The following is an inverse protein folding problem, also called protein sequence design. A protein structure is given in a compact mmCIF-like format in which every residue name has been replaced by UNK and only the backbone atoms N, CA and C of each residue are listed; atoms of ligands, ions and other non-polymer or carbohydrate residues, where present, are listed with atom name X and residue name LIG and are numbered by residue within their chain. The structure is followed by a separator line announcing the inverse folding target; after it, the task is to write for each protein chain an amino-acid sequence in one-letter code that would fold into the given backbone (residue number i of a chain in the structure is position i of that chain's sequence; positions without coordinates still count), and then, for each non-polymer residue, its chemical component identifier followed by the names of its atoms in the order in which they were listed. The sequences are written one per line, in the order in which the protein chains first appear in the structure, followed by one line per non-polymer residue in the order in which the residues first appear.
data_IF_948992579370
#
_entry.id   IF_948992579370
#
_cell.length_a   1.000
_cell.length_b   1.000
_cell.length_c   1.000
_cell.angle_alpha   90.00
_cell.angle_beta   90.00
_cell.angle_gamma   90.00
#
_symmetry.space_group_name_H-M   'P 1'
#
loop_
_entity.id
_entity.type
_entity.pdbx_description
1 polymer ?
#
# COMPACT_ATOMS: atom_id res chain seq x y z
N UNK A 1 17.65 32.39 23.60
CA UNK A 1 16.66 31.28 22.50
C UNK A 1 16.77 30.27 23.73
N UNK A 2 15.77 29.64 23.78
CA UNK A 2 15.22 28.66 24.62
C UNK A 2 15.63 27.20 24.17
N UNK A 3 16.10 26.45 25.02
CA UNK A 3 16.59 24.96 25.01
C UNK A 3 15.81 24.73 23.89
N UNK A 4 14.24 24.21 24.53
CA UNK A 4 13.24 24.15 23.61
C UNK A 4 13.33 24.37 22.30
N UNK A 5 13.68 25.63 21.80
CA UNK A 5 13.46 25.85 20.77
C UNK A 5 14.80 25.16 19.61
N UNK A 6 15.92 25.34 20.55
CA UNK A 6 17.11 24.53 20.02
C UNK A 6 17.12 23.07 19.62
N UNK A 7 16.04 22.56 20.15
CA UNK A 7 15.99 21.00 20.18
C UNK A 7 14.75 21.22 18.67
N UNK A 8 13.91 21.64 18.87
CA UNK A 8 12.88 21.72 17.42
C UNK A 8 13.81 21.87 16.44
N UNK A 9 14.60 22.86 16.41
CA UNK A 9 15.30 23.29 15.06
C UNK A 9 16.13 22.26 14.58
N UNK A 10 17.19 21.61 15.45
CA UNK A 10 17.57 20.24 15.53
C UNK A 10 17.08 19.04 15.28
N UNK A 11 15.49 19.12 15.89
CA UNK A 11 14.80 17.64 14.89
C UNK A 11 14.54 18.02 13.32
N UNK A 12 14.28 19.33 13.50
CA UNK A 12 13.89 19.57 11.66
C UNK A 12 14.81 19.17 10.72
N UNK A 13 16.13 20.13 11.34
CA UNK A 13 17.39 19.33 10.55
C UNK A 13 17.79 17.91 10.52
N UNK A 14 17.18 17.17 11.85
CA UNK A 14 17.14 15.86 11.30
C UNK A 14 16.33 15.20 10.32
N UNK A 15 15.41 15.58 10.20
CA UNK A 15 14.10 15.44 9.30
C UNK A 15 15.27 15.96 7.65
N UNK A 16 15.04 16.59 8.22
CA UNK A 16 15.81 17.76 6.61
C UNK A 16 16.67 16.57 5.98
N UNK A 17 17.72 16.53 6.59
CA UNK A 17 18.80 15.07 6.13
C UNK A 17 18.45 13.76 5.67
N UNK A 18 17.75 13.65 6.22
CA UNK A 18 16.79 12.01 6.08
C UNK A 18 16.24 12.05 4.90
N UNK A 19 15.61 13.33 4.59
CA UNK A 19 14.56 13.90 3.23
C UNK A 19 15.35 14.10 2.04
N UNK A 20 16.59 14.60 2.21
CA UNK A 20 17.58 14.84 1.11
C UNK A 20 18.22 13.56 0.82
N UNK A 21 18.30 12.36 1.18
CA UNK A 21 19.23 11.17 1.49
C UNK A 21 18.40 10.20 0.20
N UNK A 22 16.69 11.00 0.50
CA UNK A 22 15.79 9.84 -0.16
C UNK A 22 15.71 10.49 -1.46
N UNK A 23 15.63 11.82 -1.77
CA UNK A 23 15.88 12.68 -2.78
C UNK A 23 17.05 12.22 -3.75
N UNK A 24 17.46 11.81 -3.56
CA UNK A 24 18.64 11.67 -4.63
C UNK A 24 19.30 10.38 -5.36
N UNK A 25 18.14 9.97 -6.17
CA UNK A 25 18.52 8.56 -6.71
C UNK A 25 19.32 8.71 -8.35
N UNK A 26 20.54 9.68 -8.13
CA UNK A 26 21.37 10.10 -9.13
C UNK A 26 22.20 8.93 -9.25
N UNK A 27 22.32 7.18 -9.72
CA UNK A 27 23.04 6.82 -10.54
C UNK A 27 22.56 5.23 -10.02
N UNK A 28 21.98 4.98 -10.92
CA UNK A 28 21.41 3.89 -11.87
C UNK A 28 21.15 3.75 -13.25
N UNK A 29 21.25 3.41 -13.97
CA UNK A 29 20.78 2.95 -15.15
C UNK A 29 20.09 1.64 -15.43
N UNK A 30 18.68 1.63 -15.99
CA UNK A 30 17.97 0.22 -16.23
C UNK A 30 17.60 -0.12 -15.19
N UNK A 31 16.23 0.13 -14.56
CA UNK A 31 15.23 -1.01 -14.65
C UNK A 31 14.08 -0.19 -13.80
N UNK A 32 13.08 -0.36 -14.12
CA UNK A 32 11.35 0.19 -13.87
C UNK A 32 11.37 -0.61 -12.39
N UNK A 33 11.61 -0.45 -11.20
CA UNK A 33 11.06 -0.84 -9.89
C UNK A 33 11.84 0.28 -9.10
N UNK A 34 10.98 0.56 -7.91
CA UNK A 34 9.75 -0.12 -6.79
C UNK A 34 9.82 1.51 -6.00
N UNK A 35 8.63 1.78 -5.61
CA UNK A 35 7.95 2.54 -4.81
C UNK A 35 8.41 1.68 -3.25
N UNK A 36 9.32 2.15 -3.05
CA UNK A 36 10.30 1.74 -1.55
C UNK A 36 9.78 2.32 -0.08
N UNK A 37 8.59 1.79 -0.12
CA UNK A 37 7.84 2.62 1.52
C UNK A 37 7.65 1.03 2.56
N UNK A 38 9.02 1.12 2.88
CA UNK A 38 8.92 0.37 4.20
C UNK A 38 7.39 -0.69 4.78
N UNK A 39 6.93 -1.42 3.66
CA UNK A 39 6.19 -2.70 3.97
C UNK A 39 7.08 -4.13 3.96
N UNK A 40 7.22 -5.14 4.56
CA UNK A 40 7.29 -6.27 4.17
C UNK A 40 6.94 -6.75 2.98
N UNK A 41 8.00 -7.04 1.80
CA UNK A 41 7.05 -7.59 0.44
C UNK A 41 6.46 -8.76 0.71
N UNK A 42 5.08 -8.15 0.89
CA UNK A 42 4.24 -9.00 1.02
C UNK A 42 3.64 -9.85 -0.18
N UNK A 43 3.72 -10.69 -1.27
CA UNK A 43 3.78 -11.11 -2.57
C UNK A 43 1.99 -10.89 -2.58
N UNK A 44 2.36 -9.67 -2.98
CA UNK A 44 0.80 -9.18 -3.15
C UNK A 44 0.38 -9.63 -4.77
N UNK A 45 -0.81 -10.29 -4.98
CA UNK A 45 -0.82 -10.54 -6.03
C UNK A 45 -0.83 -9.43 -7.62
N UNK A 46 -0.35 -10.03 -8.69
CA UNK A 46 -0.20 -9.07 -9.22
C UNK A 46 -1.60 -8.10 -9.87
N UNK A 47 -2.62 -8.82 -9.69
CA UNK A 47 -4.23 -8.18 -9.92
C UNK A 47 -4.54 -7.44 -8.66
N UNK A 48 -3.38 -7.47 -7.43
CA UNK A 48 -4.40 -6.83 -5.93
C UNK A 48 -4.27 -5.15 -6.18
N UNK A 49 -3.26 -4.34 -7.15
CA UNK A 49 -3.33 -2.89 -7.60
C UNK A 49 -4.73 -2.54 -8.20
N UNK A 50 -5.31 -3.23 -9.11
CA UNK A 50 -6.74 -3.27 -10.02
C UNK A 50 -7.83 -3.61 -9.31
N UNK A 51 -7.63 -4.46 -8.03
CA UNK A 51 -8.56 -4.89 -7.25
C UNK A 51 -9.15 -3.85 -6.55
N UNK A 52 -8.38 -3.14 -5.93
CA UNK A 52 -8.04 -1.69 -4.94
C UNK A 52 -8.79 -0.42 -6.14
N UNK A 53 -8.78 -0.31 -7.37
CA UNK A 53 -9.27 0.34 -8.25
C UNK A 53 -10.60 0.11 -8.47
N UNK A 54 -10.98 -1.29 -8.23
CA UNK A 54 -12.29 -1.77 -8.77
C UNK A 54 -13.11 -1.39 -7.61
N UNK A 55 -12.62 -2.23 -6.01
CA UNK A 55 -13.35 -1.37 -4.48
C UNK A 55 -13.39 0.49 -4.80
N UNK A 56 -12.41 1.02 -5.01
CA UNK A 56 -12.88 2.75 -4.98
C UNK A 56 -14.15 3.05 -5.68
N UNK A 57 -14.46 2.04 -6.26
CA UNK A 57 -16.29 2.12 -7.23
C UNK A 57 -17.40 1.72 -6.44
N UNK A 58 -16.73 1.44 -5.56
CA UNK A 58 -18.59 0.00 -4.78
C UNK A 58 -17.93 0.29 -3.27
N UNK A 59 -19.27 1.03 -2.57
CA UNK A 59 -18.90 0.50 -0.87
C UNK A 59 -18.92 -0.46 -0.44
N UNK A 60 -18.89 -1.22 -1.33
CA UNK A 60 -19.06 -2.74 -1.12
C UNK A 60 -19.33 -4.01 -1.94
N UNK A 61 -18.48 -4.79 -2.22
CA UNK A 61 -18.42 -5.71 -3.16
C UNK A 61 -18.17 -7.21 -2.98
N UNK A 62 -18.92 -8.16 -3.64
CA UNK A 62 -18.86 -9.28 -3.46
C UNK A 62 -17.72 -10.09 -4.24
N UNK A 63 -17.06 -10.95 -3.91
CA UNK A 63 -16.41 -11.90 -4.18
C UNK A 63 -16.00 -12.38 -5.89
N UNK A 64 -17.88 -12.68 -6.34
CA UNK A 64 -18.06 -13.09 -7.76
C UNK A 64 -18.17 -11.58 -8.16
N UNK A 65 -18.40 -10.72 -7.63
CA UNK A 65 -18.72 -9.25 -8.66
C UNK A 65 -17.00 -8.94 -8.72
N UNK A 66 -16.05 -8.92 -7.90
CA UNK A 66 -14.07 -8.88 -7.93
C UNK A 66 -14.05 -9.65 -9.00
N UNK A 67 -14.38 -11.02 -9.24
CA UNK A 67 -13.92 -12.02 -9.57
C UNK A 67 -14.38 -11.80 -11.37
N UNK A 68 -15.21 -10.94 -11.44
CA UNK A 68 -16.18 -10.55 -12.91
C UNK A 68 -15.39 -9.85 -13.56
N UNK A 69 -14.86 -8.27 -12.55
CA UNK A 69 -14.24 -7.48 -12.91
C UNK A 69 -12.79 -7.57 -13.49
N UNK A 70 -12.04 -8.74 -12.62
CA UNK A 70 -11.03 -8.53 -12.58
C UNK A 70 -10.13 -9.83 -13.52
N UNK A 71 -11.60 -10.76 -13.94
CA UNK A 71 -11.73 -11.90 -15.22
C UNK A 71 -10.83 -12.87 -14.40
N UNK A 72 -10.49 -13.43 -13.44
CA UNK A 72 -10.39 -14.46 -12.80
C UNK A 72 -10.88 -15.32 -11.95
N UNK A 73 -10.24 -16.47 -11.68
CA UNK A 73 -11.41 -17.13 -10.39
C UNK A 73 -12.06 -17.03 -9.41
N UNK A 74 -13.08 -17.23 -8.68
CA UNK A 74 -13.50 -17.03 -7.48
C UNK A 74 -12.50 -17.29 -6.49
N UNK A 75 -11.67 -18.31 -6.51
CA UNK A 75 -10.44 -18.76 -4.80
C UNK A 75 -9.53 -17.66 -5.63
N UNK A 76 -9.24 -17.20 -6.42
CA UNK A 76 -8.04 -16.24 -6.58
C UNK A 76 -8.26 -14.60 -5.89
N UNK A 77 -9.27 -14.47 -6.19
CA UNK A 77 -10.31 -13.09 -5.69
C UNK A 77 -10.21 -12.85 -4.52
N UNK A 78 -10.45 -14.24 -3.60
CA UNK A 78 -10.66 -14.69 -2.01
C UNK A 78 -9.16 -13.95 -1.29
N UNK A 79 -8.41 -14.75 -1.86
CA UNK A 79 -6.59 -14.28 -1.92
C UNK A 79 -6.24 -13.04 -1.79
N UNK A 80 -6.93 -12.16 -2.65
CA UNK A 80 -7.19 -10.99 -2.91
C UNK A 80 -7.66 -10.19 -1.63
N UNK A 81 -9.35 -10.60 -1.99
CA UNK A 81 -9.82 -9.84 -0.37
C UNK A 81 -8.98 -10.17 0.96
N UNK A 82 -8.69 -11.36 1.38
CA UNK A 82 -7.87 -11.50 2.44
C UNK A 82 -6.41 -10.69 2.60
N UNK A 83 -5.73 -10.69 1.44
CA UNK A 83 -4.72 -9.79 1.51
C UNK A 83 -4.88 -8.03 1.64
N UNK A 84 -6.50 -7.83 1.16
CA UNK A 84 -6.27 -6.57 0.98
C UNK A 84 -7.31 -6.18 3.21
N UNK A 85 -7.86 -6.99 3.22
CA UNK A 85 -8.21 -7.23 4.91
C UNK A 85 -6.96 -7.60 5.89
N UNK A 86 -5.42 -8.11 5.63
CA UNK A 86 -4.68 -7.98 6.20
C UNK A 86 -3.58 -6.69 6.13
N UNK A 87 -4.27 -6.19 4.30
CA UNK A 87 -3.31 -4.78 4.82
C UNK A 87 -4.40 -3.94 5.42
N UNK A 88 -5.31 -3.79 6.05
CA UNK A 88 -6.39 -3.38 6.83
C UNK A 88 -7.74 -2.28 5.71
N UNK A 89 -7.52 -2.79 4.28
CA UNK A 89 -8.27 -2.16 3.35
C UNK A 89 -9.43 -3.05 3.03
N UNK A 90 -10.37 -2.57 4.14
CA UNK A 90 -12.05 -3.32 3.94
C UNK A 90 -12.12 -4.33 5.35
N UNK A 91 -13.45 -4.71 4.83
CA UNK A 91 -13.93 -5.30 6.27
C UNK A 91 -14.43 -6.51 5.40
N UNK A 92 -14.01 -8.16 5.51
CA UNK A 92 -14.92 -9.17 5.11
C UNK A 92 -15.84 -9.82 6.38
N UNK A 93 -17.34 -9.10 5.87
CA UNK A 93 -18.54 -9.77 6.28
C UNK A 93 -18.62 -11.14 5.80
N UNK A 94 -17.66 -12.51 6.28
CA UNK A 94 -18.10 -13.50 6.29
C UNK A 94 -19.84 -13.37 7.28
N UNK A 95 -20.71 -13.59 6.74
CA UNK A 95 -21.92 -14.22 7.73
C UNK A 95 -21.92 -15.46 8.69
N UNK A 96 -21.63 -14.46 9.85
CA UNK A 96 -21.52 -15.50 10.94
C UNK A 96 -22.98 -16.48 10.52
N UNK A 97 -22.45 -17.55 10.92
CA UNK A 97 -23.85 -18.53 11.02
C UNK A 97 -23.73 -18.74 12.56
#
# INVERSE_FOLDING_TARGET
MDESVKVILKKLDDIDSRLKSIENPKNQPHSTSEVDGGEKKVERDPLFSKALEVMDKYDEISSKQLSDSLKIDVKRTEVIMDQMEAAGIGTCYTKET
#
